data_IF_216520280066
#
_entry.id   IF_216520280066
#
_cell.length_a   1.000
_cell.length_b   1.000
_cell.length_c   1.000
_cell.angle_alpha   90.00
_cell.angle_beta   90.00
_cell.angle_gamma   90.00
#
_symmetry.space_group_name_H-M   'P 1'
#
loop_
_entity.id
_entity.type
_entity.pdbx_description
1 polymer ?
#
# COMPACT_ATOMS: atom_id res chain seq x y z
N UNK A 1 4.31 14.84 -6.60
CA UNK A 1 4.05 13.41 -5.30
C UNK A 1 5.40 12.91 -4.71
N UNK A 2 5.77 13.23 -3.90
CA UNK A 2 6.86 12.21 -3.70
C UNK A 2 6.68 11.04 -3.61
N UNK A 3 7.30 9.81 -3.93
CA UNK A 3 7.33 8.49 -3.63
C UNK A 3 7.35 7.77 -2.85
N UNK A 4 8.86 8.44 -1.92
CA UNK A 4 8.57 7.94 -0.42
C UNK A 4 6.83 8.22 0.01
N UNK A 5 6.49 9.20 0.41
CA UNK A 5 5.09 9.08 0.95
C UNK A 5 3.97 8.63 0.69
N UNK A 6 4.24 8.30 -1.05
CA UNK A 6 2.88 7.39 -1.61
C UNK A 6 3.36 5.70 -0.62
N UNK A 7 4.63 5.36 -0.84
CA UNK A 7 5.33 4.16 0.34
C UNK A 7 5.13 4.07 0.95
N UNK A 8 4.72 4.78 2.38
CA UNK A 8 4.45 5.00 3.65
C UNK A 8 3.18 4.79 3.98
N UNK A 9 2.16 5.89 2.74
CA UNK A 9 1.01 6.02 3.21
C UNK A 9 0.32 4.27 2.79
N UNK A 10 0.89 3.48 1.84
CA UNK A 10 0.68 2.11 1.49
C UNK A 10 1.03 1.26 2.65
N UNK A 11 2.09 1.20 3.36
CA UNK A 11 2.16 0.42 4.42
C UNK A 11 1.80 0.99 5.58
N UNK A 12 1.38 1.93 5.99
CA UNK A 12 0.13 2.25 6.75
C UNK A 12 -1.01 1.72 6.57
N UNK A 13 -1.67 1.82 5.56
CA UNK A 13 -3.10 1.31 5.05
C UNK A 13 -2.80 -0.64 5.45
N UNK A 14 -2.15 -1.06 5.37
CA UNK A 14 -2.07 -2.30 5.17
C UNK A 14 -1.42 -2.73 6.91
N UNK A 15 -0.68 -2.22 7.63
CA UNK A 15 -0.05 -2.29 8.96
C UNK A 15 -0.88 -1.74 10.01
N UNK A 16 -1.75 -0.60 9.75
CA UNK A 16 -2.18 -0.19 10.55
C UNK A 16 -3.95 0.07 10.48
N UNK A 17 -4.28 -0.24 9.18
CA UNK A 17 -5.50 -0.26 8.97
C UNK A 17 -6.64 1.09 9.05
N UNK A 18 -5.52 2.46 8.67
CA UNK A 18 -6.21 3.68 8.84
C UNK A 18 -5.23 4.34 7.72
N UNK A 19 -5.82 5.71 6.98
CA UNK A 19 -5.03 6.85 6.27
C UNK A 19 -5.66 8.28 6.88
N UNK A 20 -4.39 8.70 6.82
CA UNK A 20 -4.52 10.49 7.27
C UNK A 20 -4.97 11.04 5.94
N UNK A 21 -6.32 11.51 6.43
CA UNK A 21 -7.30 12.41 5.26
C UNK A 21 -6.62 14.13 5.20
N UNK A 22 -6.94 14.37 4.40
CA UNK A 22 -6.30 16.12 4.10
C UNK A 22 -6.75 17.19 4.81
N UNK A 23 -7.19 17.10 5.47
CA UNK A 23 -7.91 17.82 6.78
C UNK A 23 -6.75 17.51 8.23
N UNK A 24 -5.81 16.22 8.27
CA UNK A 24 -5.03 15.62 9.16
C UNK A 24 -5.72 14.46 10.01
N UNK A 25 -7.14 14.59 10.18
CA UNK A 25 -7.45 13.42 10.34
C UNK A 25 -7.70 11.67 10.26
N UNK A 26 -7.33 10.89 10.69
CA UNK A 26 -7.33 9.13 11.02
C UNK A 26 -8.50 8.81 10.26
N UNK A 27 -8.59 7.66 8.83
CA UNK A 27 -9.78 7.45 8.61
C UNK A 27 -9.57 5.80 8.80
N UNK A 28 -10.30 5.11 9.26
CA UNK A 28 -10.47 3.65 9.07
C UNK A 28 -10.77 2.82 7.99
N UNK A 29 -10.14 2.02 7.32
CA UNK A 29 -9.63 1.49 6.34
C UNK A 29 -9.60 -0.16 6.22
N UNK A 30 -10.17 -0.73 5.50
CA UNK A 30 -9.82 -2.39 5.13
C UNK A 30 -8.97 -2.47 3.75
N UNK A 31 -7.79 -2.51 3.71
CA UNK A 31 -6.88 -2.52 2.63
C UNK A 31 -6.48 -4.11 2.18
N UNK A 32 -7.40 -4.59 1.39
CA UNK A 32 -7.14 -6.10 0.87
C UNK A 32 -6.22 -6.17 -0.34
N UNK A 33 -6.58 -5.14 -1.29
CA UNK A 33 -5.17 -4.21 -2.13
C UNK A 33 -5.03 -3.15 -2.28
N UNK A 34 -3.63 -2.90 -2.47
CA UNK A 34 -3.60 -1.56 -3.60
C UNK A 34 -3.30 -1.74 -4.91
N UNK A 35 -3.89 -0.77 -5.68
CA UNK A 35 -3.84 -0.04 -7.12
C UNK A 35 -2.52 0.32 -7.13
N UNK A 36 -1.76 0.23 -7.94
CA UNK A 36 -0.45 0.19 -8.82
C UNK A 36 -0.49 1.35 -10.02
N UNK A 37 -0.27 2.22 -10.61
CA UNK A 37 0.11 2.36 -11.93
C UNK A 37 1.55 2.02 -12.74
N UNK A 38 1.44 1.64 -13.81
CA UNK A 38 2.49 1.76 -14.45
C UNK A 38 3.39 2.45 -15.96
N UNK A 39 2.03 3.38 -16.05
CA UNK A 39 1.85 4.32 -17.49
C UNK A 39 3.37 4.99 -17.44
N UNK A 40 4.41 4.90 -16.63
CA UNK A 40 5.67 5.56 -16.61
C UNK A 40 6.74 4.89 -15.96
N UNK A 41 8.00 4.80 -15.91
CA UNK A 41 9.27 4.76 -15.48
C UNK A 41 9.02 4.89 -14.16
N UNK A 42 8.74 6.41 -13.50
CA UNK A 42 8.64 6.71 -12.29
C UNK A 42 7.50 6.12 -11.71
N UNK A 43 6.41 5.32 -12.13
CA UNK A 43 5.16 4.57 -11.54
C UNK A 43 5.71 3.39 -11.30
N UNK A 44 6.52 2.59 -12.19
CA UNK A 44 6.65 1.05 -12.04
C UNK A 44 8.16 1.34 -11.06
N UNK A 45 8.76 2.02 -10.61
CA UNK A 45 9.60 2.58 -9.21
C UNK A 45 9.07 2.49 -8.20
N UNK A 46 7.75 3.29 -8.35
CA UNK A 46 6.58 3.61 -7.16
C UNK A 46 6.58 2.07 -6.42
N UNK A 47 5.65 1.71 -7.63
CA UNK A 47 5.16 -0.17 -7.44
C UNK A 47 6.32 -0.73 -6.67
N UNK A 48 7.45 -0.56 -7.55
CA UNK A 48 8.51 -1.64 -7.00
C UNK A 48 9.16 -1.33 -5.16
N UNK A 49 8.79 -0.22 -5.22
CA UNK A 49 9.28 0.77 -3.71
C UNK A 49 8.43 0.08 -2.78
N UNK A 50 7.07 0.07 -3.04
CA UNK A 50 6.19 -0.50 -2.43
C UNK A 50 6.08 -1.92 -2.18
N UNK A 51 6.28 -2.61 -3.20
CA UNK A 51 6.18 -3.95 -3.10
C UNK A 51 7.35 -4.26 -2.06
N UNK A 52 8.68 -3.90 -2.12
CA UNK A 52 9.91 -4.45 -1.29
C UNK A 52 9.66 -3.81 0.22
N UNK A 53 9.21 -2.87 0.43
CA UNK A 53 8.90 -2.24 1.76
C UNK A 53 7.59 -3.24 2.40
N UNK A 54 6.87 -3.44 1.86
CA UNK A 54 5.67 -4.84 2.54
C UNK A 54 6.54 -5.76 2.59
N UNK A 55 7.25 -6.06 1.89
CA UNK A 55 7.99 -7.22 1.72
C UNK A 55 8.89 -7.51 2.83
N UNK A 56 9.86 -6.17 3.23
CA UNK A 56 10.70 -5.77 4.55
C UNK A 56 9.84 -6.40 5.47
N UNK A 57 8.53 -4.99 5.59
CA UNK A 57 7.53 -5.88 7.07
C UNK A 57 7.30 -6.99 7.23
N UNK A 58 7.10 -7.96 6.42
CA UNK A 58 6.73 -9.18 6.57
C UNK A 58 5.36 -9.73 5.82
N UNK A 59 4.97 -8.37 5.22
CA UNK A 59 3.54 -8.76 4.38
C UNK A 59 3.82 -9.54 2.95
N UNK A 60 3.44 -10.86 3.09
CA UNK A 60 3.22 -11.54 1.63
C UNK A 60 2.25 -10.61 0.55
N UNK A 61 2.93 -10.33 -0.61
CA UNK A 61 2.13 -9.97 -1.56
C UNK A 61 1.36 -11.41 -2.09
N UNK A 62 0.67 -11.62 -2.33
CA UNK A 62 -1.09 -12.70 -3.27
C UNK A 62 -1.64 -11.97 -3.90
N UNK A 63 -2.03 -13.15 -4.64
CA UNK A 63 -3.59 -12.98 -5.07
C UNK A 63 -4.37 -12.27 -4.40
N UNK A 64 -5.89 -11.68 -4.54
CA UNK A 64 -6.53 -11.07 -3.79
C UNK A 64 -7.53 -12.09 -3.06
N UNK A 65 -7.46 -13.59 -4.09
CA UNK A 65 -8.73 -14.89 -3.70
C UNK A 65 -8.10 -15.45 -2.24
N UNK A 66 -6.51 -15.45 -2.18
CA UNK A 66 -6.01 -15.89 -1.34
C UNK A 66 -6.12 -14.47 0.33
N UNK A 67 -6.00 -13.85 -0.48
CA UNK A 67 -6.33 -13.00 1.34
C UNK A 67 -8.03 -12.94 1.57
N UNK A 68 -9.35 -12.91 0.54
CA UNK A 68 -10.24 -13.14 0.84
C UNK A 68 -10.75 -14.17 1.37
N UNK A 69 -9.77 -15.57 1.21
CA UNK A 69 -10.23 -17.10 1.93
C UNK A 69 -9.75 -16.99 3.69
N UNK A 70 -8.89 -15.83 3.98
CA UNK A 70 -8.02 -15.45 5.47
C UNK A 70 -8.84 -14.23 6.23
N UNK A 71 -9.88 -13.62 5.63
CA UNK A 71 -10.00 -12.50 6.28
C UNK A 71 -11.50 -12.64 7.01
#
# INVERSE_FOLDING_TARGET
DDPLQATERALRMVLEGKVTAINGKEVPIVAHSICVHGDNPKAVQLASSIRKELEKAHVEVVELTKVLEVA
#
